data_IF_758169243468
#
_entry.id   IF_758169243468
#
_cell.length_a   1.000
_cell.length_b   1.000
_cell.length_c   1.000
_cell.angle_alpha   90.00
_cell.angle_beta   90.00
_cell.angle_gamma   90.00
#
_symmetry.space_group_name_H-M   'P 1'
#
loop_
_entity.id
_entity.type
_entity.pdbx_description
1 polymer ?
#
# COMPACT_ATOMS: atom_id res chain seq x y z
N UNK A 1 0.05 11.53 -8.70
CA UNK A 1 1.26 11.19 -8.53
C UNK A 1 2.13 12.25 -8.92
N UNK A 2 3.68 13.25 -8.46
CA UNK A 2 4.41 13.84 -8.71
C UNK A 2 5.52 12.96 -8.58
N UNK A 3 6.32 13.85 -9.77
CA UNK A 3 8.07 13.43 -10.18
C UNK A 3 8.36 14.98 -9.20
N UNK A 4 9.45 15.67 -8.39
CA UNK A 4 10.56 16.05 -8.30
C UNK A 4 11.70 15.78 -8.38
N UNK A 5 12.89 16.73 -9.40
CA UNK A 5 14.24 16.52 -9.47
C UNK A 5 14.70 16.66 -8.08
N UNK A 6 15.51 15.76 -7.30
CA UNK A 6 16.11 15.80 -6.09
C UNK A 6 17.10 16.59 -6.07
N UNK A 7 17.94 17.78 -6.87
CA UNK A 7 19.17 17.96 -6.96
C UNK A 7 20.73 17.20 -7.02
N UNK A 8 20.33 16.22 -6.65
CA UNK A 8 21.05 15.03 -6.13
C UNK A 8 21.82 14.30 -7.73
N UNK A 9 21.90 14.85 -8.66
CA UNK A 9 22.57 13.76 -10.48
C UNK A 9 21.05 13.89 -10.74
N UNK A 10 21.74 13.42 -12.16
CA UNK A 10 20.85 13.14 -13.33
C UNK A 10 20.09 11.38 -12.28
N UNK A 11 18.51 11.03 -12.56
CA UNK A 11 18.37 9.82 -12.15
C UNK A 11 18.25 9.46 -10.86
N UNK A 12 18.20 10.76 -9.94
CA UNK A 12 17.35 10.65 -8.45
C UNK A 12 16.21 11.38 -8.60
N UNK A 13 14.95 10.83 -8.71
CA UNK A 13 13.75 10.94 -8.38
C UNK A 13 13.08 10.77 -7.23
N UNK A 14 12.18 11.76 -6.69
CA UNK A 14 10.86 11.38 -5.45
C UNK A 14 9.82 11.59 -5.92
N UNK A 15 9.53 10.46 -5.71
CA UNK A 15 7.50 10.33 -6.16
C UNK A 15 7.04 10.64 -4.59
N UNK A 16 6.07 11.77 -5.04
CA UNK A 16 4.46 11.42 -3.85
C UNK A 16 3.06 10.91 -4.16
N UNK A 17 3.13 10.31 -3.49
CA UNK A 17 1.67 9.38 -3.64
C UNK A 17 0.68 10.07 -2.26
N UNK A 18 -0.30 10.15 -2.84
CA UNK A 18 -1.50 10.20 -1.64
C UNK A 18 -2.35 8.54 -2.14
N UNK A 19 -2.66 8.10 -0.82
CA UNK A 19 -3.81 7.35 -1.12
C UNK A 19 -5.01 6.81 -0.26
N UNK A 20 -5.88 6.92 -0.51
CA UNK A 20 -6.85 6.07 0.63
C UNK A 20 -6.94 4.70 1.13
N UNK A 21 -7.14 4.93 2.44
CA UNK A 21 -6.95 3.52 3.17
C UNK A 21 -6.15 3.69 4.59
N UNK A 22 -6.32 2.75 5.43
CA UNK A 22 -5.35 2.93 6.69
C UNK A 22 -4.19 1.47 6.61
N UNK A 23 -3.19 2.02 7.24
CA UNK A 23 -1.71 1.28 7.40
C UNK A 23 -2.32 -0.02 8.20
N UNK A 24 -3.19 -0.31 8.60
CA UNK A 24 -4.18 -1.42 8.99
C UNK A 24 -4.36 -2.40 8.43
N UNK A 25 -5.17 -1.62 7.11
CA UNK A 25 -5.55 -2.07 5.38
C UNK A 25 -4.81 -3.01 5.25
N UNK A 26 -4.70 -4.59 5.06
CA UNK A 26 -3.79 -5.19 4.62
C UNK A 26 -2.90 -5.05 3.36
N UNK A 27 -3.67 -4.51 2.19
CA UNK A 27 -3.74 -3.94 0.37
C UNK A 27 -3.16 -3.13 0.88
N UNK A 28 -3.06 -1.96 1.96
CA UNK A 28 -2.12 -0.76 2.01
C UNK A 28 -1.04 -1.42 2.78
N UNK A 29 -1.07 -2.35 3.82
CA UNK A 29 0.16 -2.65 4.67
C UNK A 29 1.10 -3.26 3.19
N UNK A 30 0.68 -4.14 2.50
CA UNK A 30 1.20 -4.88 1.47
C UNK A 30 1.77 -4.09 -0.01
N UNK A 31 1.03 -2.91 -0.29
CA UNK A 31 1.88 -1.87 -0.95
C UNK A 31 2.74 -0.76 -0.37
N UNK A 32 3.08 -0.99 0.86
CA UNK A 32 3.89 -0.50 1.10
C UNK A 32 5.11 -1.12 1.83
N UNK A 33 5.00 -2.60 2.20
CA UNK A 33 5.87 -3.80 1.97
C UNK A 33 6.47 -3.78 0.49
N UNK A 34 6.30 -4.05 -0.24
CA UNK A 34 6.62 -4.03 -1.82
C UNK A 34 7.37 -2.30 -2.24
N UNK A 35 6.38 -1.45 -1.58
CA UNK A 35 7.54 -0.20 -2.26
C UNK A 35 8.28 -0.35 -1.08
N UNK A 36 8.99 -0.53 -0.30
CA UNK A 36 9.98 -0.60 0.93
C UNK A 36 11.06 -1.48 0.84
N UNK A 37 10.54 -2.43 -0.50
CA UNK A 37 11.28 -3.73 -1.17
C UNK A 37 12.35 -2.62 -2.16
N UNK A 38 11.34 -2.30 -2.91
CA UNK A 38 11.92 -1.87 -4.35
C UNK A 38 12.84 -0.55 -4.34
N UNK A 39 12.13 0.84 -3.05
CA UNK A 39 12.79 1.88 -3.63
C UNK A 39 14.15 2.40 -2.38
N UNK A 40 15.14 2.72 -2.69
CA UNK A 40 16.01 3.09 -1.89
C UNK A 40 15.31 3.60 -0.72
N UNK A 41 14.34 4.55 -0.78
CA UNK A 41 14.02 5.34 0.33
C UNK A 41 12.32 5.46 0.58
N UNK A 42 11.73 5.10 1.70
CA UNK A 42 10.36 5.48 1.26
C UNK A 42 10.59 5.96 2.95
N UNK A 43 9.57 7.45 2.84
CA UNK A 43 9.31 8.40 3.55
C UNK A 43 7.97 8.13 4.04
N UNK A 44 7.49 7.97 5.14
CA UNK A 44 6.10 7.95 5.60
C UNK A 44 5.59 9.07 6.04
N UNK A 45 4.66 9.84 5.78
CA UNK A 45 4.28 10.84 6.15
C UNK A 45 3.10 11.17 7.07
N UNK A 46 2.45 10.03 7.08
CA UNK A 46 1.15 9.75 8.76
C UNK A 46 0.01 9.57 7.62
N UNK A 47 -0.80 9.47 8.57
CA UNK A 47 -2.16 9.23 8.46
C UNK A 47 -3.12 10.81 8.55
N UNK A 48 -3.86 10.71 7.75
CA UNK A 48 -4.79 12.16 7.81
C UNK A 48 -6.35 11.93 7.89
N UNK A 49 -7.47 11.71 8.64
CA UNK A 49 -9.07 12.24 8.22
C UNK A 49 -8.69 12.45 7.12
N UNK A 50 -9.33 11.96 5.95
CA UNK A 50 -10.47 12.91 4.24
C UNK A 50 -10.93 14.16 5.29
N UNK A 51 -10.94 15.16 4.46
CA UNK A 51 -11.73 16.62 4.59
C UNK A 51 -13.24 16.27 4.53
N UNK A 52 -13.35 15.75 3.38
CA UNK A 52 -14.52 15.26 3.35
C UNK A 52 -14.90 14.15 4.09
N UNK A 53 -15.83 14.48 4.90
CA UNK A 53 -16.54 13.56 5.97
C UNK A 53 -17.62 12.31 5.58
N UNK A 54 -17.77 12.33 4.28
CA UNK A 54 -18.60 11.49 3.74
C UNK A 54 -17.94 9.99 3.41
N UNK A 55 -18.36 9.01 4.25
CA UNK A 55 -18.18 7.63 3.85
C UNK A 55 -18.71 7.05 2.46
N UNK A 56 -19.81 8.11 2.09
CA UNK A 56 -20.16 7.37 0.50
C UNK A 56 -19.25 7.43 -0.65
N UNK A 57 -17.91 8.45 -0.19
CA UNK A 57 -17.09 8.58 -1.33
C UNK A 57 -16.02 7.52 -1.26
N UNK A 58 -15.91 6.66 -0.21
CA UNK A 58 -15.12 5.62 -0.35
C UNK A 58 -15.33 4.66 -1.57
N UNK A 59 -14.86 4.33 -1.93
CA UNK A 59 -14.46 3.10 -3.33
C UNK A 59 -14.40 2.13 -2.80
N UNK A 60 -15.87 1.08 -2.79
CA UNK A 60 -15.91 -0.11 -2.65
C UNK A 60 -14.17 -1.17 -2.56
N UNK A 61 -13.74 -1.74 -1.69
CA UNK A 61 -12.75 -2.80 -2.38
C UNK A 61 -12.90 -3.32 -3.66
N UNK A 62 -11.71 -3.09 -4.46
CA UNK A 62 -11.92 -3.57 -5.73
C UNK A 62 -11.94 -5.33 -5.65
N UNK A 63 -12.21 -6.43 -6.55
CA UNK A 63 -12.29 -7.77 -6.32
C UNK A 63 -10.34 -7.98 -6.31
N UNK A 64 -10.12 -9.14 -5.42
CA UNK A 64 -8.98 -9.12 -5.13
C UNK A 64 -8.39 -8.05 -3.68
N UNK A 65 -8.92 -7.37 -3.36
CA UNK A 65 -8.46 -6.56 -2.86
C UNK A 65 -9.18 -6.20 -1.61
N UNK A 66 -9.96 -6.87 -1.15
CA UNK A 66 -10.51 -7.23 0.27
C UNK A 66 -9.64 -7.67 1.07
N UNK A 67 -9.98 -7.50 2.84
CA UNK A 67 -8.82 -7.77 3.54
C UNK A 67 -8.89 -9.03 4.34
N UNK A 68 -10.05 -9.87 3.52
CA UNK A 68 -10.45 -10.52 3.88
C UNK A 68 -9.95 -11.90 2.69
N UNK A 69 -9.81 -11.28 1.22
CA UNK A 69 -9.07 -11.93 0.44
C UNK A 69 -7.58 -12.36 0.29
N UNK A 70 -7.33 -10.87 0.97
CA UNK A 70 -5.69 -11.27 1.61
C UNK A 70 -5.40 -11.76 2.20
N UNK A 71 -6.52 -11.97 3.82
CA UNK A 71 -6.14 -13.04 4.60
C UNK A 71 -6.36 -14.56 4.38
N UNK A 72 -7.12 -14.54 3.09
CA UNK A 72 -7.20 -16.06 2.43
C UNK A 72 -6.29 -16.85 1.71
N UNK A 73 -5.48 -15.60 0.97
CA UNK A 73 -4.04 -15.75 0.07
C UNK A 73 -2.94 -15.93 1.03
N UNK A 74 -2.98 -15.53 2.45
CA UNK A 74 -1.93 -15.34 3.23
C UNK A 74 -1.83 -16.92 4.09
N UNK A 75 -3.41 -16.98 4.44
CA UNK A 75 -3.27 -18.73 5.18
C UNK A 75 -3.18 -19.70 4.09
N UNK A 76 -3.45 -19.52 2.35
CA UNK A 76 -3.35 -20.54 1.70
C UNK A 76 -1.46 -20.63 1.37
N UNK A 77 -0.87 -19.66 1.58
CA UNK A 77 0.59 -19.60 1.71
C UNK A 77 1.10 -20.49 2.07
N UNK A 78 0.72 -20.18 3.84
CA UNK A 78 1.34 -20.56 4.64
C UNK A 78 0.58 -22.22 5.19
N UNK A 79 -0.18 -22.15 4.38
CA UNK A 79 -0.48 -24.03 4.43
C UNK A 79 0.16 -24.71 3.60
N UNK A 80 0.60 -23.93 2.44
CA UNK A 80 1.14 -24.57 1.49
C UNK A 80 2.73 -24.64 1.60
N UNK A 81 3.25 -23.88 2.48
CA UNK A 81 4.70 -23.90 3.23
C UNK A 81 4.76 -24.96 4.43
N UNK A 82 3.85 -25.39 4.87
CA UNK A 82 3.40 -25.76 6.02
C UNK A 82 3.57 -27.90 4.98
N UNK A 83 3.35 -27.65 4.11
CA UNK A 83 3.23 -28.88 3.17
C UNK A 83 1.51 -29.24 3.12
N UNK A 84 0.61 -28.31 3.72
CA UNK A 84 -0.55 -28.60 3.54
C UNK A 84 -1.32 -28.44 2.38
N UNK A 85 -1.63 -28.99 1.35
CA UNK A 85 -2.45 -28.78 0.24
C UNK A 85 -3.83 -29.13 0.01
#
# INVERSE_FOLDING_TARGET
>A
LQSRPTGAGIGNYCFCIDAEGHITDRRVAEALMGLKRICREVRFLGLYPRADKEPAGLRAPLTGTSDEEFMAASDWVARCQDGRF
#
